data_IF_540728996680
#
_entry.id   IF_540728996680
#
_cell.length_a   1.000
_cell.length_b   1.000
_cell.length_c   1.000
_cell.angle_alpha   90.00
_cell.angle_beta   90.00
_cell.angle_gamma   90.00
#
_symmetry.space_group_name_H-M   'P 1'
#
loop_
_entity.id
_entity.type
_entity.pdbx_description
1 polymer ?
#
# COMPACT_ATOMS: atom_id res chain seq x y z
N UNK A 1 -24.26 17.67 14.84
CA UNK A 1 -24.56 17.75 12.88
C UNK A 1 -23.61 16.32 12.49
N UNK A 2 -24.54 15.32 12.32
CA UNK A 2 -24.50 14.18 11.42
C UNK A 2 -23.83 14.47 10.37
N UNK A 3 -23.12 14.17 10.09
CA UNK A 3 -21.80 14.58 8.57
C UNK A 3 -22.45 12.94 8.02
N UNK A 4 -23.57 13.34 7.07
CA UNK A 4 -23.94 12.54 6.14
C UNK A 4 -22.57 12.01 5.69
N UNK A 5 -22.12 11.16 5.18
CA UNK A 5 -21.24 10.76 4.26
C UNK A 5 -21.19 10.35 3.01
N UNK A 6 -21.27 11.64 1.88
CA UNK A 6 -21.57 11.67 0.55
C UNK A 6 -21.22 10.46 0.04
N UNK A 7 -22.22 9.33 -0.24
CA UNK A 7 -21.45 8.52 -1.18
C UNK A 7 -21.18 8.42 -2.09
N UNK A 8 -20.97 9.41 -3.13
CA UNK A 8 -19.94 10.30 -4.20
C UNK A 8 -18.27 9.95 -4.14
N UNK A 9 -18.00 10.02 -2.93
CA UNK A 9 -16.59 9.84 -2.21
C UNK A 9 -15.99 8.66 -2.44
N UNK A 10 -15.35 8.81 -3.50
CA UNK A 10 -14.37 7.63 -3.89
C UNK A 10 -12.88 7.81 -3.50
N UNK A 11 -12.29 6.81 -2.55
CA UNK A 11 -10.53 6.88 -2.79
C UNK A 11 -9.88 6.23 -3.77
N UNK A 12 -8.85 6.82 -4.69
CA UNK A 12 -8.45 5.50 -5.51
C UNK A 12 -7.04 5.33 -5.00
N UNK A 13 -6.46 4.20 -4.87
CA UNK A 13 -5.30 4.25 -4.77
C UNK A 13 -4.53 3.04 -6.03
N UNK A 14 -3.18 3.72 -6.08
CA UNK A 14 -2.09 3.09 -6.64
C UNK A 14 -0.87 3.28 -6.66
N UNK A 15 -0.12 2.26 -7.07
CA UNK A 15 0.96 1.80 -7.38
C UNK A 15 1.83 1.84 -8.55
N UNK A 16 2.43 2.73 -8.47
CA UNK A 16 3.19 3.14 -9.44
C UNK A 16 4.74 2.80 -9.92
N UNK A 17 5.04 2.21 -10.37
CA UNK A 17 6.76 1.98 -10.79
C UNK A 17 7.26 3.17 -11.60
N UNK A 18 7.83 4.15 -10.89
CA UNK A 18 8.25 5.24 -12.01
C UNK A 18 9.31 4.88 -12.95
N UNK A 19 9.87 4.32 -12.82
CA UNK A 19 11.24 3.29 -13.12
C UNK A 19 11.04 2.56 -14.25
N UNK A 20 10.28 1.49 -13.69
CA UNK A 20 9.89 0.19 -14.02
C UNK A 20 9.12 0.04 -15.14
N UNK A 21 8.55 -0.84 -16.07
CA UNK A 21 7.18 -1.06 -16.95
C UNK A 21 6.50 -1.98 -16.36
N UNK A 22 6.55 -2.30 -15.36
CA UNK A 22 5.62 -2.73 -14.06
C UNK A 22 5.21 -2.26 -12.67
N UNK A 23 3.95 -1.46 -13.24
CA UNK A 23 3.36 -0.50 -12.78
C UNK A 23 2.00 -1.48 -12.31
N UNK A 24 1.37 -1.66 -11.11
CA UNK A 24 0.01 -2.15 -10.93
C UNK A 24 -0.71 -1.17 -10.26
N UNK A 25 -2.08 -0.69 -11.45
CA UNK A 25 -2.58 -0.09 -11.04
C UNK A 25 -3.88 -0.47 -10.78
N UNK A 26 -4.66 -0.72 -9.78
CA UNK A 26 -5.41 -0.78 -9.08
C UNK A 26 -7.31 0.32 -8.72
N UNK A 27 -8.28 0.61 -9.38
CA UNK A 27 -8.66 1.45 -9.05
C UNK A 27 -9.97 0.69 -8.87
N UNK A 28 -11.02 1.34 -7.37
CA UNK A 28 -12.36 1.32 -7.73
C UNK A 28 -12.68 0.66 -6.26
N UNK A 29 -13.24 1.39 -5.60
CA UNK A 29 -14.29 1.13 -4.33
C UNK A 29 -13.66 1.70 -2.72
N UNK A 30 -14.17 0.68 -1.78
CA UNK A 30 -13.91 2.04 -0.48
C UNK A 30 -12.28 1.95 -0.03
N UNK A 31 -12.17 3.05 -0.02
CA UNK A 31 -10.79 3.12 0.22
C UNK A 31 -9.83 1.70 1.06
N UNK A 32 -10.10 1.28 1.89
CA UNK A 32 -9.21 0.07 2.75
C UNK A 32 -9.24 -1.12 2.02
N UNK A 33 -9.99 -1.42 1.16
CA UNK A 33 -10.22 -3.08 0.68
C UNK A 33 -9.17 -2.61 -0.84
N UNK A 34 -9.49 -1.85 -1.47
CA UNK A 34 -8.17 -1.64 -2.47
C UNK A 34 -6.74 -1.75 -2.46
N UNK A 35 -6.48 -1.42 -1.21
CA UNK A 35 -5.31 -1.34 -0.99
C UNK A 35 -4.62 -2.47 -0.37
N UNK A 36 -5.63 -3.52 0.44
CA UNK A 36 -5.44 -4.74 0.73
C UNK A 36 -4.93 -5.93 -0.71
N UNK A 37 -5.95 -5.42 -2.00
CA UNK A 37 -5.94 -5.63 -3.42
C UNK A 37 -4.64 -5.44 -3.76
N UNK A 38 -4.27 -4.26 -3.93
CA UNK A 38 -3.38 -3.67 -4.74
C UNK A 38 -1.92 -4.18 -4.21
N UNK A 39 -2.10 -4.70 -2.55
CA UNK A 39 -0.89 -5.54 -1.82
C UNK A 39 -0.91 -6.55 -2.65
N UNK A 40 -1.65 -7.40 -2.51
CA UNK A 40 -1.97 -9.04 -2.88
C UNK A 40 -1.32 -9.05 -4.24
N UNK A 41 -1.68 -8.62 -5.47
CA UNK A 41 -1.38 -7.78 -6.69
C UNK A 41 -0.24 -7.59 -7.01
N UNK A 42 0.49 -6.53 -6.47
CA UNK A 42 1.52 -6.09 -6.38
C UNK A 42 2.97 -7.69 -6.12
N UNK A 43 2.84 -7.98 -4.87
CA UNK A 43 3.24 -9.13 -4.24
C UNK A 43 3.47 -10.09 -5.16
N UNK A 44 2.30 -10.42 -5.81
CA UNK A 44 2.45 -11.83 -6.78
C UNK A 44 3.31 -12.32 -7.62
N UNK A 45 3.84 -10.75 -8.25
CA UNK A 45 4.87 -11.00 -9.20
C UNK A 45 6.12 -10.36 -8.51
N UNK A 46 6.55 -10.01 -7.33
CA UNK A 46 7.69 -9.66 -7.06
C UNK A 46 8.78 -10.78 -6.45
N UNK A 47 8.22 -11.99 -6.13
CA UNK A 47 9.01 -13.37 -5.60
C UNK A 47 9.58 -12.96 -4.15
N UNK A 48 10.85 -13.36 -3.92
CA UNK A 48 11.28 -13.31 -2.29
C UNK A 48 11.57 -12.06 -2.09
N UNK A 49 10.57 -11.10 -0.81
CA UNK A 49 10.98 -9.63 -0.88
C UNK A 49 11.57 -9.44 0.77
N UNK A 50 11.62 -10.67 1.48
CA UNK A 50 12.03 -10.56 2.78
C UNK A 50 13.07 -9.50 3.21
N UNK A 51 14.28 -9.41 2.07
CA UNK A 51 15.26 -8.44 2.76
C UNK A 51 15.13 -6.90 2.01
N UNK A 52 14.24 -6.94 1.71
CA UNK A 52 13.76 -5.06 1.02
C UNK A 52 13.98 -4.49 2.39
N UNK A 53 14.47 -3.76 2.36
CA UNK A 53 14.41 -2.67 3.11
C UNK A 53 13.46 -1.95 3.41
N UNK A 54 12.38 -1.80 2.52
CA UNK A 54 11.26 -0.42 2.96
C UNK A 54 10.29 -1.14 2.79
N UNK A 55 10.61 -2.44 3.35
CA UNK A 55 8.84 -3.77 3.21
C UNK A 55 8.31 -3.13 4.25
N UNK A 56 9.36 -2.80 5.61
CA UNK A 56 8.77 -2.38 7.17
C UNK A 56 7.25 -1.41 6.81
N UNK A 57 8.47 -0.28 6.14
CA UNK A 57 7.19 1.19 5.61
C UNK A 57 6.12 0.77 4.94
N UNK A 58 6.40 -0.05 3.66
CA UNK A 58 5.18 -0.52 3.07
C UNK A 58 4.03 -1.28 3.70
N UNK A 59 4.51 -2.18 4.65
CA UNK A 59 3.83 -2.98 5.05
C UNK A 59 2.81 -1.98 6.50
N UNK A 60 3.64 -0.95 7.11
CA UNK A 60 3.17 -0.15 8.04
C UNK A 60 2.24 0.29 7.18
N UNK A 61 2.43 1.33 6.16
CA UNK A 61 1.24 2.08 5.08
C UNK A 61 0.30 0.95 4.95
N UNK A 62 0.43 -0.20 4.56
CA UNK A 62 -0.74 -1.19 4.10
C UNK A 62 -1.65 -1.50 5.70
N UNK A 63 -1.13 -1.50 7.06
CA UNK A 63 -1.93 -1.64 8.22
C UNK A 63 -2.43 -0.79 8.77
N UNK A 64 -2.20 0.51 8.31
CA UNK A 64 -2.58 1.80 8.37
C UNK A 64 -4.09 2.21 7.92
N UNK A 65 -4.09 1.57 6.68
CA UNK A 65 -4.57 2.17 5.52
C UNK A 65 -5.32 0.79 4.68
N UNK A 66 -5.32 0.06 5.04
CA UNK A 66 -5.86 -1.10 4.51
C UNK A 66 -6.93 -2.01 5.12
N UNK A 67 -7.54 -3.62 5.07
CA UNK A 67 -7.90 -4.25 6.03
C UNK A 67 -7.50 -5.31 6.28
N UNK A 68 -5.94 -5.50 5.79
CA UNK A 68 -5.54 -6.83 5.92
C UNK A 68 -4.39 -6.61 7.94
N UNK A 69 -4.87 -7.78 7.79
CA UNK A 69 -4.20 -7.75 9.60
C UNK A 69 -2.45 -7.89 9.46
N UNK A 70 -1.80 -7.17 10.54
CA UNK A 70 -0.63 -7.24 11.02
C UNK A 70 0.46 -8.55 10.36
N UNK A 71 -0.44 -9.71 10.92
CA UNK A 71 0.34 -10.72 10.80
C UNK A 71 0.29 -11.48 9.52
N UNK A 72 -0.58 -11.09 8.24
CA UNK A 72 -0.89 -11.54 7.15
C UNK A 72 0.39 -10.38 6.19
N UNK A 73 0.26 -9.31 6.38
CA UNK A 73 1.47 -8.42 5.89
C UNK A 73 2.90 -9.07 6.14
N UNK A 74 3.20 -9.00 7.15
CA UNK A 74 4.30 -9.85 7.77
C UNK A 74 4.51 -10.74 7.01
N UNK A 75 3.86 -11.71 6.78
CA UNK A 75 3.78 -13.36 6.35
C UNK A 75 4.01 -13.22 4.73
N UNK A 76 3.45 -12.14 4.10
CA UNK A 76 3.60 -11.63 2.70
C UNK A 76 4.61 -11.16 2.38
N UNK A 77 5.16 -10.25 3.17
CA UNK A 77 6.53 -9.40 3.12
C UNK A 77 7.89 -10.38 3.49
N UNK A 78 7.62 -11.74 4.10
CA UNK A 78 8.46 -12.21 4.62
C UNK A 78 9.54 -11.70 5.92
N UNK A 79 8.84 -10.70 6.75
CA UNK A 79 9.64 -10.24 7.73
C UNK A 79 8.52 -10.11 9.22
N UNK A 80 9.47 -9.75 9.93
CA UNK A 80 8.82 -9.62 11.38
C UNK A 80 7.32 -9.03 11.92
N UNK A 81 6.49 -9.13 11.90
CA UNK A 81 5.39 -7.99 12.74
C UNK A 81 6.16 -7.04 13.98
N UNK A 82 7.02 -7.09 14.05
CA UNK A 82 7.57 -6.41 15.03
C UNK A 82 8.08 -5.12 14.56
N UNK A 83 8.71 -5.65 13.06
CA UNK A 83 9.24 -4.63 12.17
C UNK A 83 8.75 -4.11 11.69
N UNK A 84 7.27 -3.91 11.71
CA UNK A 84 6.05 -3.24 10.84
C UNK A 84 5.60 -2.02 11.73
N UNK A 85 5.58 -3.32 13.13
CA UNK A 85 4.96 -2.22 14.36
C UNK A 85 5.95 -0.44 14.42
N UNK A 86 7.10 -1.21 14.73
CA UNK A 86 8.40 -0.48 15.30
C UNK A 86 8.88 0.60 13.70
N UNK A 87 8.24 0.60 12.42
CA UNK A 87 8.69 1.40 11.73
C UNK A 87 7.82 2.78 11.62
N UNK A 88 8.48 3.73 11.55
CA UNK A 88 7.92 5.11 11.05
C UNK A 88 6.61 5.72 11.14
N UNK A 89 6.50 6.41 11.85
CA UNK A 89 4.83 6.95 11.07
C UNK A 89 4.55 7.28 9.94
N UNK A 90 3.80 6.67 8.66
CA UNK A 90 3.83 6.85 7.57
C UNK A 90 2.79 8.81 7.65
N UNK A 91 3.10 9.23 7.02
CA UNK A 91 3.28 10.93 6.41
C UNK A 91 1.42 10.81 6.08
N UNK A 92 1.46 11.67 5.40
CA UNK A 92 0.12 11.56 4.22
C UNK A 92 0.71 11.14 2.75
N UNK A 93 -0.26 10.51 1.86
CA UNK A 93 0.12 10.26 0.53
C UNK A 93 0.43 11.44 -0.18
N UNK A 94 1.03 11.36 -1.20
CA UNK A 94 1.76 10.07 -1.50
C UNK A 94 2.86 9.49 -1.00
N UNK A 95 3.18 8.69 -1.07
CA UNK A 95 4.18 7.47 -0.63
C UNK A 95 5.04 7.24 -1.50
N UNK A 96 6.36 7.85 -1.36
CA UNK A 96 7.59 6.95 -2.54
C UNK A 96 8.42 6.49 -1.79
N UNK A 97 9.14 5.51 -2.04
CA UNK A 97 10.19 4.19 -1.79
C UNK A 97 10.54 3.29 -2.97
N UNK A 98 11.45 3.28 -2.64
CA UNK A 98 12.30 1.80 -3.66
C UNK A 98 11.90 0.73 -3.42
N UNK A 99 11.42 0.36 -4.32
CA UNK A 99 11.04 -1.14 -4.79
C UNK A 99 12.25 -2.33 -3.99
N UNK A 100 11.99 -4.01 -4.04
CA UNK A 100 12.73 -4.48 -3.82
C UNK A 100 13.99 -4.99 -5.37
N UNK A 101 13.78 -4.16 -6.32
CA UNK A 101 14.79 -4.64 -7.65
C UNK A 101 15.06 -3.15 -7.77
N UNK A 102 15.18 -2.33 -6.63
CA UNK A 102 15.60 -0.32 -6.71
C UNK A 102 14.75 0.21 -7.69
N UNK A 103 13.87 0.40 -7.88
CA UNK A 103 12.50 0.68 -8.93
C UNK A 103 12.21 2.08 -7.84
N UNK A 104 12.36 3.22 -8.53
CA UNK A 104 11.14 4.29 -7.61
C UNK A 104 9.45 3.32 -7.47
N UNK A 105 9.01 3.46 -6.41
CA UNK A 105 7.44 3.07 -6.29
C UNK A 105 7.09 4.12 -5.88
N UNK A 106 5.54 4.79 -6.18
CA UNK A 106 4.61 5.90 -5.71
C UNK A 106 3.19 5.22 -5.15
N UNK A 107 2.94 5.23 -4.65
CA UNK A 107 2.39 4.84 -3.52
C UNK A 107 0.48 5.97 -3.48
N UNK A 108 0.13 6.33 -4.52
CA UNK A 108 -0.98 7.67 -3.91
C UNK A 108 -2.48 7.57 -4.07
N UNK A 109 -3.05 7.78 -3.11
CA UNK A 109 -4.27 7.98 -2.73
C UNK A 109 -4.86 9.40 -2.98
N UNK A 110 -5.85 8.98 -4.19
CA UNK A 110 -6.94 10.68 -5.08
C UNK A 110 -7.85 10.42 -4.31
N UNK A 111 -8.32 11.24 -4.11
CA UNK A 111 -10.18 11.57 -3.88
C UNK A 111 -10.54 11.83 -5.46
N UNK A 112 -11.49 10.75 -5.60
CA UNK A 112 -12.29 11.07 -7.32
C UNK A 112 -13.85 10.62 -6.39
N UNK A 113 -14.24 12.32 -7.35
CA UNK A 113 -15.65 12.85 -7.46
C UNK A 113 -16.38 12.18 -8.82
N UNK A 114 -17.06 11.23 -8.85
CA UNK A 114 -17.77 11.17 -9.97
C UNK A 114 -18.61 12.44 -10.65
#
# INVERSE_FOLDING_TARGET
MSTHADPSIRYEWSLDALNAHHGARCSGGASKDILSLLFAIWLKDQGDVSDWEQAPVFGKIVHTHSTLVLPTIAVWLGIDQKTIYDAPAVGTPPYEFLGPDGDLLKLDRTLSTD
#
